data_IF_774879090570
#
_entry.id   IF_774879090570
#
_cell.length_a   1.000
_cell.length_b   1.000
_cell.length_c   1.000
_cell.angle_alpha   90.00
_cell.angle_beta   90.00
_cell.angle_gamma   90.00
#
_symmetry.space_group_name_H-M   'P 1'
#
loop_
_entity.id
_entity.type
_entity.pdbx_description
1 polymer ?
#
# COMPACT_ATOMS: atom_id res chain seq x y z
N UNK A 1 36.31 -31.28 -118.08
CA UNK A 1 34.99 -30.41 -117.29
C UNK A 1 33.73 -30.61 -117.94
N UNK A 2 32.74 -31.27 -117.36
CA UNK A 2 31.31 -31.40 -118.22
C UNK A 2 30.60 -29.83 -118.22
N UNK A 3 29.88 -29.88 -118.83
CA UNK A 3 28.84 -28.97 -119.25
C UNK A 3 28.06 -28.68 -117.63
N UNK A 4 27.54 -30.39 -117.34
CA UNK A 4 26.98 -30.45 -116.29
C UNK A 4 27.68 -30.09 -114.99
N UNK A 5 28.72 -29.89 -114.69
CA UNK A 5 29.73 -29.54 -113.81
C UNK A 5 29.81 -28.15 -113.64
N UNK A 6 29.55 -27.46 -114.73
CA UNK A 6 29.66 -25.89 -114.59
C UNK A 6 28.19 -25.34 -114.48
N UNK A 7 27.26 -25.84 -114.58
CA UNK A 7 25.71 -25.51 -114.39
C UNK A 7 25.39 -25.65 -113.16
N UNK A 8 26.23 -26.78 -112.52
CA UNK A 8 25.94 -27.26 -110.75
C UNK A 8 26.68 -26.50 -109.96
N UNK A 9 27.93 -26.38 -109.98
CA UNK A 9 28.85 -25.14 -109.80
C UNK A 9 28.03 -23.29 -109.91
N UNK A 10 27.17 -23.32 -110.66
CA UNK A 10 26.96 -21.93 -110.76
C UNK A 10 25.59 -21.84 -109.70
N UNK A 11 24.95 -23.31 -109.51
CA UNK A 11 23.70 -23.14 -109.25
C UNK A 11 23.63 -23.11 -107.59
N UNK A 12 24.85 -23.64 -107.20
CA UNK A 12 25.74 -23.92 -105.73
C UNK A 12 26.06 -22.54 -105.52
N UNK A 13 26.62 -21.78 -106.28
CA UNK A 13 26.79 -20.14 -106.07
C UNK A 13 25.66 -19.30 -105.92
N UNK A 14 24.55 -19.37 -106.56
CA UNK A 14 23.35 -19.04 -106.26
C UNK A 14 22.14 -19.20 -105.06
N UNK A 15 22.88 -20.02 -104.98
CA UNK A 15 21.86 -21.05 -103.66
C UNK A 15 22.58 -20.18 -102.37
N UNK A 16 24.45 -20.27 -102.34
CA UNK A 16 24.63 -19.83 -101.53
C UNK A 16 24.53 -18.13 -101.05
N UNK A 17 24.78 -17.11 -102.06
CA UNK A 17 24.23 -15.99 -102.27
C UNK A 17 22.63 -15.59 -101.70
N UNK A 18 22.11 -15.84 -101.82
CA UNK A 18 20.56 -16.49 -101.55
C UNK A 18 20.29 -16.63 -100.23
N UNK A 19 21.04 -18.07 -99.55
CA UNK A 19 21.40 -18.19 -98.18
C UNK A 19 21.44 -16.97 -97.55
N UNK A 20 22.13 -16.45 -97.63
CA UNK A 20 23.53 -15.27 -97.22
C UNK A 20 21.98 -14.34 -97.46
N UNK A 21 20.91 -13.63 -98.29
CA UNK A 21 20.19 -12.48 -97.98
C UNK A 21 18.68 -12.96 -97.45
N UNK A 22 18.27 -14.27 -97.40
CA UNK A 22 17.69 -14.66 -96.36
C UNK A 22 18.02 -15.06 -95.12
N UNK A 23 19.16 -15.55 -94.78
CA UNK A 23 19.78 -15.65 -93.48
C UNK A 23 19.91 -13.83 -92.43
N UNK A 24 20.41 -13.06 -93.42
CA UNK A 24 20.38 -11.36 -92.86
C UNK A 24 19.23 -10.99 -92.45
N UNK A 25 17.81 -11.07 -93.65
CA UNK A 25 16.80 -10.83 -93.26
C UNK A 25 15.31 -11.56 -92.29
N UNK A 26 15.81 -12.77 -92.22
CA UNK A 26 14.71 -13.57 -91.88
C UNK A 26 14.99 -13.57 -89.86
N UNK A 27 16.29 -14.02 -89.64
CA UNK A 27 17.37 -14.65 -88.73
C UNK A 27 17.17 -13.38 -87.68
N UNK A 28 17.86 -12.38 -88.28
CA UNK A 28 17.56 -11.22 -87.41
C UNK A 28 16.31 -10.85 -86.87
N UNK A 29 14.81 -10.70 -87.79
CA UNK A 29 13.71 -11.15 -87.38
C UNK A 29 13.24 -11.87 -86.56
N UNK A 30 13.59 -13.41 -86.84
CA UNK A 30 13.15 -14.34 -85.60
C UNK A 30 13.53 -14.37 -84.81
N UNK A 31 15.06 -14.24 -84.33
CA UNK A 31 15.82 -13.17 -83.40
C UNK A 31 15.72 -12.58 -82.43
N UNK A 32 14.82 -11.59 -83.47
CA UNK A 32 14.08 -10.17 -82.17
C UNK A 32 12.39 -10.64 -81.66
N UNK A 33 11.94 -11.69 -82.39
CA UNK A 33 10.91 -12.06 -82.15
C UNK A 33 11.38 -13.10 -80.90
N UNK A 34 12.31 -13.82 -80.83
CA UNK A 34 12.67 -14.92 -79.99
C UNK A 34 13.24 -14.44 -78.50
N UNK A 35 13.93 -13.36 -78.80
CA UNK A 35 14.48 -12.94 -77.36
C UNK A 35 13.42 -12.42 -76.76
N UNK A 36 12.55 -11.67 -77.46
CA UNK A 36 11.40 -10.78 -77.16
C UNK A 36 10.10 -11.58 -76.32
N UNK A 37 10.04 -12.74 -76.85
CA UNK A 37 8.99 -13.77 -76.19
C UNK A 37 9.60 -14.77 -75.51
N UNK A 38 10.89 -14.84 -75.14
CA UNK A 38 12.04 -15.47 -74.06
C UNK A 38 12.13 -14.52 -73.11
N UNK A 39 12.42 -13.15 -73.13
CA UNK A 39 12.36 -12.27 -71.86
C UNK A 39 10.62 -11.63 -71.28
N UNK A 40 9.85 -12.54 -71.98
CA UNK A 40 8.21 -12.32 -71.98
C UNK A 40 8.09 -13.55 -70.69
N UNK A 41 8.50 -14.57 -70.76
CA UNK A 41 8.58 -15.48 -70.36
C UNK A 41 9.16 -15.94 -69.31
N UNK A 42 10.33 -15.17 -69.17
CA UNK A 42 11.57 -14.95 -68.17
C UNK A 42 10.61 -14.07 -67.26
N UNK A 43 10.56 -12.53 -67.73
CA UNK A 43 9.68 -11.63 -66.41
C UNK A 43 8.52 -12.69 -65.92
N UNK A 44 7.54 -13.71 -66.35
CA UNK A 44 6.49 -14.46 -65.75
C UNK A 44 7.13 -14.88 -65.13
N UNK A 45 8.14 -15.79 -65.13
CA UNK A 45 8.81 -16.53 -64.03
C UNK A 45 9.26 -16.21 -63.07
N UNK A 46 9.86 -14.91 -63.30
CA UNK A 46 10.45 -14.15 -62.02
C UNK A 46 8.99 -13.32 -60.79
N UNK A 47 8.27 -12.66 -62.01
CA UNK A 47 7.21 -12.47 -61.30
C UNK A 47 6.29 -13.16 -60.72
N UNK A 48 6.17 -14.55 -60.96
CA UNK A 48 5.70 -15.66 -60.19
C UNK A 48 6.53 -16.37 -59.11
N UNK A 49 8.00 -16.40 -59.29
CA UNK A 49 9.03 -16.49 -58.11
C UNK A 49 8.68 -15.39 -56.84
N UNK A 50 8.72 -14.11 -57.72
CA UNK A 50 8.59 -12.62 -56.70
C UNK A 50 6.93 -13.06 -56.02
N UNK A 51 6.13 -13.27 -56.61
CA UNK A 51 4.32 -13.94 -55.93
C UNK A 51 4.60 -14.87 -55.07
N UNK A 52 5.70 -15.88 -55.26
CA UNK A 52 5.56 -17.14 -54.46
C UNK A 52 6.22 -16.94 -53.12
N UNK A 53 7.61 -15.95 -52.99
CA UNK A 53 8.47 -15.74 -52.30
C UNK A 53 7.27 -14.48 -51.20
N UNK A 54 7.39 -14.02 -52.04
CA UNK A 54 6.29 -12.23 -51.19
C UNK A 54 4.60 -13.08 -50.28
N UNK A 55 4.26 -13.83 -51.05
CA UNK A 55 3.75 -15.38 -50.19
C UNK A 55 3.44 -15.49 -49.04
N UNK A 56 5.27 -16.74 -48.98
CA UNK A 56 6.21 -16.83 -47.95
C UNK A 56 6.51 -15.68 -46.75
N UNK A 57 6.96 -15.25 -47.30
CA UNK A 57 7.20 -13.65 -46.46
C UNK A 57 5.41 -13.57 -45.64
N UNK A 58 4.85 -13.27 -46.07
CA UNK A 58 3.41 -12.94 -45.64
C UNK A 58 3.23 -13.84 -44.72
N UNK A 59 3.15 -15.32 -44.68
CA UNK A 59 3.14 -16.41 -44.39
C UNK A 59 3.60 -16.62 -42.92
N UNK A 60 4.77 -16.09 -43.16
CA UNK A 60 6.05 -16.43 -42.03
C UNK A 60 5.99 -15.20 -41.31
N UNK A 61 5.70 -13.87 -41.68
CA UNK A 61 5.27 -12.32 -40.51
C UNK A 61 3.84 -13.34 -39.68
N UNK A 62 2.73 -13.67 -40.34
CA UNK A 62 1.87 -13.59 -39.68
C UNK A 62 2.16 -14.99 -38.89
N UNK A 63 3.28 -16.15 -38.91
CA UNK A 63 3.23 -17.04 -38.10
C UNK A 63 3.99 -16.34 -37.05
N UNK A 64 4.60 -15.36 -37.25
CA UNK A 64 6.11 -14.94 -36.24
C UNK A 64 5.12 -13.76 -35.31
N UNK A 65 3.97 -13.39 -35.71
CA UNK A 65 2.72 -12.33 -34.96
C UNK A 65 1.81 -12.86 -34.30
N UNK A 66 1.64 -14.20 -34.48
CA UNK A 66 0.62 -15.01 -33.98
C UNK A 66 1.94 -15.88 -32.53
N UNK A 67 3.14 -16.14 -32.93
CA UNK A 67 3.97 -16.81 -32.22
C UNK A 67 4.13 -15.39 -31.25
N UNK A 68 4.84 -14.42 -31.42
CA UNK A 68 5.26 -13.24 -30.74
C UNK A 68 4.08 -12.93 -29.88
N UNK A 69 2.33 -12.94 -30.09
CA UNK A 69 1.37 -12.75 -29.28
C UNK A 69 1.42 -13.42 -28.30
N UNK A 70 1.58 -14.92 -28.17
CA UNK A 70 1.85 -16.46 -27.70
C UNK A 70 2.57 -16.09 -26.36
N UNK A 71 3.70 -16.02 -27.07
CA UNK A 71 4.78 -15.46 -26.19
C UNK A 71 4.38 -14.47 -25.36
N UNK A 72 3.82 -13.12 -25.41
CA UNK A 72 3.84 -12.08 -24.69
C UNK A 72 2.40 -12.45 -24.11
N UNK A 73 1.69 -13.39 -24.52
CA UNK A 73 0.07 -13.36 -23.46
C UNK A 73 0.79 -14.31 -22.21
N UNK A 74 1.42 -15.53 -22.85
CA UNK A 74 1.80 -16.68 -21.21
C UNK A 74 2.23 -15.54 -19.99
N UNK A 75 3.55 -14.82 -20.38
CA UNK A 75 3.85 -14.25 -19.21
C UNK A 75 3.44 -13.00 -18.39
N UNK A 76 2.23 -12.33 -19.18
CA UNK A 76 1.33 -11.37 -19.10
C UNK A 76 0.18 -11.59 -18.04
N UNK A 77 -0.78 -12.97 -18.65
CA UNK A 77 -1.51 -13.88 -17.93
C UNK A 77 -0.56 -14.14 -16.21
N UNK A 78 0.78 -14.62 -16.56
CA UNK A 78 0.71 -15.24 -14.86
C UNK A 78 1.25 -13.37 -14.41
N UNK A 79 1.97 -12.64 -14.85
CA UNK A 79 2.02 -11.39 -14.07
C UNK A 79 0.95 -11.08 -13.74
N UNK A 80 -0.55 -10.92 -14.20
CA UNK A 80 -1.61 -10.82 -14.06
C UNK A 80 -2.20 -11.05 -12.70
N UNK A 81 -2.07 -12.81 -12.93
CA UNK A 81 -2.70 -13.17 -11.92
C UNK A 81 -1.86 -13.11 -10.40
N UNK A 82 -0.45 -12.78 -10.63
CA UNK A 82 0.37 -12.51 -9.89
C UNK A 82 0.03 -11.11 -9.05
N UNK A 83 -0.32 -9.87 -10.04
CA UNK A 83 -1.13 -8.83 -9.65
C UNK A 83 -2.25 -8.81 -8.96
N UNK A 84 -3.09 -9.55 -9.54
CA UNK A 84 -4.97 -10.13 -8.85
C UNK A 84 -4.25 -10.40 -7.31
N UNK A 85 -3.58 -11.44 -7.22
CA UNK A 85 -2.86 -12.27 -5.99
C UNK A 85 -2.86 -11.05 -4.88
N UNK A 86 -1.47 -10.01 -5.36
CA UNK A 86 -0.85 -9.28 -4.60
C UNK A 86 -2.14 -7.79 -4.11
N UNK A 87 -2.52 -7.49 -5.14
CA UNK A 87 -3.75 -6.74 -4.56
C UNK A 87 -4.92 -7.19 -4.34
N UNK A 88 -5.41 -8.27 -3.94
CA UNK A 88 -6.23 -9.14 -3.19
C UNK A 88 -5.46 -9.12 -1.58
N UNK A 89 -4.66 -9.34 -1.54
CA UNK A 89 -3.54 -9.53 -0.12
C UNK A 89 -3.58 -7.81 -0.01
N UNK A 90 -3.48 -7.06 -0.49
CA UNK A 90 -3.30 -5.39 -0.39
C UNK A 90 -4.43 -4.94 0.32
N UNK A 91 -5.73 -5.42 -0.44
CA UNK A 91 -6.93 -5.51 0.13
C UNK A 91 -7.62 -5.78 1.33
N UNK A 92 -7.07 -6.83 1.30
CA UNK A 92 -7.70 -7.67 2.91
C UNK A 92 -6.87 -6.82 3.62
N UNK A 93 -5.64 -6.71 3.75
CA UNK A 93 -5.31 -6.00 5.12
C UNK A 93 -5.07 -4.41 4.68
N UNK A 94 -5.79 -3.65 3.90
CA UNK A 94 -6.65 -2.47 4.17
C UNK A 94 -7.76 -2.25 4.44
N UNK A 95 -8.74 -3.75 4.37
CA UNK A 95 -9.83 -3.93 5.02
C UNK A 95 -9.90 -4.29 6.10
N UNK A 96 -8.91 -4.85 7.00
CA UNK A 96 -8.69 -5.24 8.02
C UNK A 96 -8.04 -4.54 9.11
N UNK A 97 -7.15 -2.81 8.18
CA UNK A 97 -6.92 -2.02 9.32
C UNK A 97 -8.24 -0.79 9.13
N UNK A 98 -9.62 -1.13 8.12
CA UNK A 98 -10.55 -0.49 8.47
C UNK A 98 -11.30 -0.75 9.55
N UNK A 99 -11.58 -2.06 9.65
CA UNK A 99 -12.62 -2.66 10.66
C UNK A 99 -12.22 -2.70 11.72
N UNK A 100 -10.39 -2.53 11.99
CA UNK A 100 -9.79 -2.02 13.37
C UNK A 100 -9.87 -0.37 13.46
N UNK A 101 -10.07 0.34 12.31
CA UNK A 101 -10.27 1.65 12.85
C UNK A 101 -11.57 2.18 13.41
N UNK A 102 -12.60 1.18 12.25
CA UNK A 102 -14.48 1.04 12.31
C UNK A 102 -14.03 1.03 13.92
N UNK A 103 -13.62 -0.09 14.36
CA UNK A 103 -14.09 -1.01 15.59
C UNK A 103 -13.33 0.35 16.62
N UNK A 104 -12.13 1.00 16.43
CA UNK A 104 -12.22 2.05 17.28
C UNK A 104 -12.94 3.11 17.48
N UNK A 105 -13.50 3.83 16.44
CA UNK A 105 -14.20 4.70 16.30
C UNK A 105 -15.65 4.76 17.12
N UNK A 106 -16.46 3.02 16.78
CA UNK A 106 -17.67 2.34 17.28
C UNK A 106 -16.91 2.57 19.04
N UNK A 107 -15.70 2.33 19.52
CA UNK A 107 -15.54 2.89 20.90
C UNK A 107 -14.82 3.83 21.34
N UNK A 108 -14.37 4.56 20.51
CA UNK A 108 -14.29 6.11 21.44
C UNK A 108 -16.04 6.83 21.08
N UNK A 109 -16.83 6.56 19.90
CA UNK A 109 -18.05 6.81 20.28
C UNK A 109 -19.01 6.49 21.43
N UNK A 110 -18.84 5.24 21.47
CA UNK A 110 -19.00 4.06 22.94
C UNK A 110 -18.76 4.91 24.52
N UNK A 111 -16.95 5.40 24.37
CA UNK A 111 -16.98 5.87 25.28
C UNK A 111 -17.48 7.53 25.29
N UNK A 112 -17.49 8.10 24.58
CA UNK A 112 -18.19 9.74 24.28
C UNK A 112 -19.78 9.31 24.80
N UNK A 113 -20.35 8.49 25.25
CA UNK A 113 -21.86 8.36 25.19
C UNK A 113 -21.55 7.94 26.66
N UNK A 114 -20.66 6.83 27.15
CA UNK A 114 -20.61 6.44 28.72
C UNK A 114 -20.14 8.19 29.43
N UNK A 115 -19.66 8.40 28.86
CA UNK A 115 -18.83 9.98 29.53
C UNK A 115 -19.80 10.83 29.18
N UNK A 116 -20.99 10.98 27.86
CA UNK A 116 -21.89 12.14 28.65
C UNK A 116 -23.05 11.28 29.67
N UNK A 117 -23.43 10.51 29.68
CA UNK A 117 -24.38 9.90 30.75
C UNK A 117 -23.94 9.93 31.98
N UNK A 118 -22.18 9.95 32.06
CA UNK A 118 -21.73 10.12 33.67
C UNK A 118 -21.17 11.61 34.04
N UNK A 119 -21.27 12.84 32.95
CA UNK A 119 -21.34 14.04 32.91
C UNK A 119 -22.66 14.49 33.35
N UNK A 120 -23.88 13.71 32.91
CA UNK A 120 -25.22 13.86 33.28
C UNK A 120 -25.64 13.77 34.42
N UNK A 121 -25.40 12.45 34.70
CA UNK A 121 -25.54 11.45 36.10
C UNK A 121 -24.97 12.70 37.21
N UNK A 122 -23.48 13.20 36.86
CA UNK A 122 -23.10 14.05 37.54
C UNK A 122 -23.90 15.59 38.29
N UNK A 123 -24.24 16.03 36.75
CA UNK A 123 -24.72 17.49 36.72
C UNK A 123 -26.42 17.37 37.70
N UNK A 124 -26.93 16.43 37.39
CA UNK A 124 -28.33 16.00 38.06
C UNK A 124 -27.99 15.70 39.16
N UNK A 125 -26.61 15.36 40.33
CA UNK A 125 -26.62 15.05 41.74
C UNK A 125 -26.12 16.15 41.95
N UNK A 126 -25.12 17.21 41.06
CA UNK A 126 -25.10 18.80 41.77
C UNK A 126 -26.41 19.46 41.80
N UNK A 127 -27.42 19.44 40.77
CA UNK A 127 -28.44 19.98 40.92
C UNK A 127 -29.20 19.71 42.04
N UNK A 128 -29.23 17.99 42.66
CA UNK A 128 -29.99 18.00 43.66
C UNK A 128 -29.25 18.26 45.30
N UNK A 129 -27.94 18.66 45.36
CA UNK A 129 -27.25 18.70 45.74
C UNK A 129 -27.49 20.48 46.07
N UNK A 130 -27.00 21.36 45.04
CA UNK A 130 -27.45 23.11 45.26
C UNK A 130 -28.75 23.11 45.59
N UNK A 131 -30.17 22.07 45.21
CA UNK A 131 -31.19 22.14 45.70
C UNK A 131 -31.45 22.15 47.48
N UNK A 132 -30.79 20.72 47.82
CA UNK A 132 -30.32 20.71 49.44
C UNK A 132 -29.64 21.64 49.99
N UNK A 133 -28.35 22.46 49.33
CA UNK A 133 -27.77 23.60 49.90
C UNK A 133 -29.03 24.72 50.69
N UNK A 134 -29.78 24.93 49.04
CA UNK A 134 -30.60 25.95 49.15
C UNK A 134 -31.83 25.94 50.64
N UNK A 135 -32.15 24.31 50.53
CA UNK A 135 -33.34 24.15 51.71
C UNK A 135 -32.38 24.53 53.02
N UNK A 136 -31.09 23.96 53.38
CA UNK A 136 -30.58 24.41 54.11
C UNK A 136 -30.29 25.44 54.65
N UNK A 137 -30.31 26.43 53.46
CA UNK A 137 -30.15 28.04 54.08
C UNK A 137 -30.66 28.37 54.58
N UNK A 138 -32.05 28.20 54.02
CA UNK A 138 -33.43 28.37 54.66
C UNK A 138 -33.59 28.34 55.93
N UNK A 139 -33.00 26.96 55.68
CA UNK A 139 -33.81 26.36 57.24
C UNK A 139 -32.71 27.09 58.49
N UNK A 140 -31.14 27.56 58.10
CA UNK A 140 -30.51 28.38 58.81
C UNK A 140 -30.83 30.11 58.89
N UNK A 141 -31.50 30.21 58.10
CA UNK A 141 -32.16 31.74 58.08
C UNK A 141 -33.46 31.90 58.97
N UNK A 142 -34.12 30.85 59.10
CA UNK A 142 -35.33 30.33 59.55
C UNK A 142 -34.93 29.98 61.13
N UNK A 143 -34.06 29.77 61.63
CA UNK A 143 -33.66 29.19 62.54
C UNK A 143 -33.20 30.43 63.18
N UNK A 144 -32.05 31.04 62.45
CA UNK A 144 -31.04 32.29 62.82
C UNK A 144 -32.59 33.06 63.36
N UNK A 145 -33.66 33.87 62.19
CA UNK A 145 -35.12 34.51 63.13
C UNK A 145 -35.49 33.99 64.59
N UNK A 146 -35.52 32.58 64.38
CA UNK A 146 -36.02 31.87 65.74
C UNK A 146 -35.33 32.68 66.93
N UNK A 147 -33.84 32.38 66.64
CA UNK A 147 -32.51 32.51 67.82
C UNK A 147 -32.34 33.61 68.44
N UNK A 148 -33.08 34.76 67.19
CA UNK A 148 -32.87 36.49 67.84
C UNK A 148 -34.60 36.60 68.44
N UNK A 149 -35.35 35.76 68.54
CA UNK A 149 -36.14 36.37 68.82
C UNK A 149 -36.61 35.21 70.30
N UNK A 150 -36.22 34.56 70.49
CA UNK A 150 -35.76 33.56 71.48
C UNK A 150 -34.82 34.13 72.59
N UNK A 151 -33.80 34.87 72.13
CA UNK A 151 -32.67 35.61 72.64
C UNK A 151 -32.97 37.18 73.08
N UNK A 152 -34.38 37.75 72.15
CA UNK A 152 -35.06 39.17 72.79
C UNK A 152 -35.75 38.66 74.25
N UNK A 153 -36.43 37.37 73.86
CA UNK A 153 -36.92 37.04 75.02
C UNK A 153 -36.09 36.90 76.49
N UNK A 154 -35.61 36.07 76.47
CA UNK A 154 -34.41 35.75 77.37
C UNK A 154 -33.68 36.69 78.03
N UNK A 155 -33.52 37.61 77.56
CA UNK A 155 -32.98 39.21 78.60
C UNK A 155 -34.31 39.11 79.64
N UNK A 156 -35.17 38.99 79.34
CA UNK A 156 -36.58 39.71 80.01
C UNK A 156 -36.95 38.81 81.30
N UNK A 157 -35.79 37.28 81.68
CA UNK A 157 -35.91 36.15 82.57
C UNK A 157 -34.71 36.20 83.80
N UNK A 158 -33.80 36.74 83.29
CA UNK A 158 -32.37 36.68 84.12
C UNK A 158 -32.27 37.88 84.91
N UNK A 159 -32.98 37.85 85.97
CA UNK A 159 -33.55 38.61 87.39
C UNK A 159 -33.20 38.16 88.64
N UNK A 160 -33.46 37.06 88.63
CA UNK A 160 -33.36 36.46 89.80
C UNK A 160 -32.72 35.59 90.17
N UNK A 161 -32.32 35.21 91.72
CA UNK A 161 -31.01 34.17 92.27
C UNK A 161 -29.96 34.14 91.84
N UNK A 162 -28.96 34.21 92.93
CA UNK A 162 -27.82 33.97 93.17
C UNK A 162 -27.58 33.47 94.22
N UNK A 163 -26.72 31.93 94.82
CA UNK A 163 -26.11 31.70 95.84
C UNK A 163 -26.00 29.76 95.66
N UNK A 164 -24.92 29.41 95.31
CA UNK A 164 -24.22 28.75 96.36
C UNK A 164 -23.19 27.56 95.76
N UNK A 165 -21.73 28.08 96.39
CA UNK A 165 -20.21 27.15 96.71
C UNK A 165 -20.95 25.94 96.20
N UNK A 166 -19.77 24.58 95.51
CA UNK A 166 -18.52 24.67 95.52
C UNK A 166 -18.50 23.45 94.44
N UNK A 167 -17.61 23.25 93.50
CA UNK A 167 -16.23 23.12 93.39
C UNK A 167 -15.39 22.46 92.53
N UNK A 168 -14.65 22.65 91.87
CA UNK A 168 -13.35 21.61 91.32
C UNK A 168 -12.42 22.14 90.15
N UNK A 169 -11.45 21.91 90.28
CA UNK A 169 -9.73 22.18 89.24
C UNK A 169 -9.71 22.40 87.98
N UNK A 170 -9.45 23.20 86.96
CA UNK A 170 -7.94 23.24 86.38
C UNK A 170 -7.51 21.74 86.00
N UNK A 171 -6.68 21.57 84.83
CA UNK A 171 -6.57 23.06 83.48
C UNK A 171 -6.09 22.18 82.63
N UNK A 172 -6.10 23.03 81.36
CA UNK A 172 -5.42 23.18 80.09
C UNK A 172 -5.01 22.33 79.58
N UNK A 173 -5.18 22.30 78.04
CA UNK A 173 -4.44 21.17 76.77
C UNK A 173 -3.31 21.67 76.38
N UNK A 174 -2.87 21.18 75.18
CA UNK A 174 -3.27 20.48 74.17
C UNK A 174 -2.26 19.48 73.67
N UNK A 175 -1.66 19.31 72.32
CA UNK A 175 -2.09 19.78 71.08
C UNK A 175 -1.94 18.80 70.18
N UNK A 176 -2.41 18.49 68.95
CA UNK A 176 -1.20 17.68 67.40
C UNK A 176 -1.23 16.80 67.37
N UNK A 177 -1.70 15.99 66.49
CA UNK A 177 -1.07 14.67 65.65
C UNK A 177 -0.69 15.36 64.14
N UNK A 178 0.31 15.03 63.49
CA UNK A 178 0.41 15.28 62.07
C UNK A 178 1.03 14.20 61.44
N UNK A 179 0.82 13.78 60.32
CA UNK A 179 0.78 12.91 59.42
C UNK A 179 2.51 12.55 58.97
N UNK A 180 3.08 11.24 59.23
CA UNK A 180 3.56 10.56 57.63
C UNK A 180 4.08 9.08 57.47
N UNK A 181 4.40 9.00 56.38
CA UNK A 181 4.44 7.04 55.82
C UNK A 181 5.67 6.98 56.49
N UNK A 182 6.27 5.80 56.43
CA UNK A 182 7.28 5.04 56.38
C UNK A 182 6.94 3.86 55.64
N UNK A 183 8.30 3.06 55.14
CA UNK A 183 7.99 1.75 54.71
C UNK A 183 9.51 0.76 55.49
N UNK A 184 9.21 -0.46 54.90
CA UNK A 184 10.20 -1.35 55.36
C UNK A 184 10.93 -1.97 56.94
N UNK A 185 11.13 -2.68 57.38
CA UNK A 185 11.35 -4.09 57.07
C UNK A 185 11.53 -4.89 58.55
N UNK A 186 11.15 -6.60 58.70
CA UNK A 186 11.79 -7.89 57.70
C UNK A 186 11.15 -8.95 58.73
N UNK A 187 11.76 -10.34 58.61
CA UNK A 187 11.97 -11.57 59.00
C UNK A 187 10.58 -12.38 59.24
N UNK A 188 10.28 -13.13 58.42
CA UNK A 188 10.64 -14.87 58.52
C UNK A 188 9.64 -15.59 60.03
N UNK A 189 8.76 -16.59 58.84
CA UNK A 189 8.92 -18.16 59.03
C UNK A 189 7.90 -18.12 60.67
N UNK A 190 7.10 -19.35 60.49
CA UNK A 190 7.00 -20.55 60.35
C UNK A 190 5.86 -21.44 59.77
N UNK A 191 5.81 -22.40 59.43
CA UNK A 191 4.59 -23.56 59.14
C UNK A 191 3.44 -23.32 60.21
N UNK A 192 2.23 -23.56 60.18
CA UNK A 192 1.99 -25.10 59.98
C UNK A 192 0.51 -25.45 59.15
N UNK A 193 0.33 -27.03 58.93
CA UNK A 193 -1.25 -27.07 58.33
C UNK A 193 -1.56 -28.31 58.66
N UNK A 194 -2.99 -28.77 59.50
CA UNK A 194 -3.44 -29.96 58.81
C UNK A 194 -5.09 -30.22 58.01
N UNK A 195 -4.89 -30.67 56.84
CA UNK A 195 -5.91 -31.40 56.42
C UNK A 195 -7.13 -31.79 57.16
N UNK A 196 -8.12 -32.17 56.51
CA UNK A 196 -9.28 -33.15 55.75
C UNK A 196 -10.66 -32.62 55.18
N UNK A 197 -11.30 -33.67 54.42
CA UNK A 197 -10.85 -34.31 52.88
C UNK A 197 -12.03 -35.20 52.85
N UNK A 198 -12.45 -35.11 51.17
CA UNK A 198 -13.06 -35.92 50.16
C UNK A 198 -13.08 -34.63 49.26
N UNK A 199 -13.34 -35.52 47.70
CA UNK A 199 -13.00 -37.17 47.21
C UNK A 199 -14.63 -37.59 47.33
N UNK A 200 -15.35 -37.84 46.03
CA UNK A 200 -14.67 -38.65 44.89
C UNK A 200 -15.53 -38.12 43.67
N UNK A 201 -14.45 -38.30 42.24
CA UNK A 201 -14.19 -38.97 41.36
C UNK A 201 -15.41 -39.23 40.19
N UNK A 202 -15.30 -39.66 39.27
CA UNK A 202 -13.91 -40.15 38.39
C UNK A 202 -14.02 -39.71 36.87
N UNK A 203 -12.88 -39.98 36.11
CA UNK A 203 -12.72 -39.83 34.57
C UNK A 203 -14.10 -40.04 33.22
N UNK A 204 -13.79 -39.45 32.36
CA UNK A 204 -13.02 -40.24 31.34
C UNK A 204 -12.88 -39.38 30.12
N UNK A 205 -12.45 -39.09 28.70
CA UNK A 205 -10.65 -39.48 28.69
C UNK A 205 -10.52 -39.35 27.21
N UNK A 206 -9.46 -38.79 26.40
CA UNK A 206 -8.58 -39.41 25.36
C UNK A 206 -9.41 -38.63 23.76
N UNK A 207 -8.00 -37.64 23.64
CA UNK A 207 -8.07 -37.58 21.84
C UNK A 207 -6.70 -36.48 21.77
N UNK A 208 -5.46 -36.95 21.67
CA UNK A 208 -4.58 -37.25 20.59
C UNK A 208 -4.21 -35.89 20.30
N UNK A 209 -2.98 -34.89 20.73
CA UNK A 209 -1.71 -35.02 20.01
C UNK A 209 -1.25 -35.03 18.29
N UNK A 210 -0.90 -34.11 17.94
CA UNK A 210 0.63 -34.30 17.17
C UNK A 210 0.97 -32.50 17.11
N UNK A 211 1.83 -32.54 18.08
CA UNK A 211 2.93 -31.80 18.18
C UNK A 211 4.24 -32.15 18.40
N UNK A 212 5.38 -31.94 17.97
CA UNK A 212 7.02 -32.00 17.59
C UNK A 212 6.87 -32.57 16.20
N UNK A 213 7.67 -31.65 15.36
CA UNK A 213 9.23 -32.04 14.57
C UNK A 213 9.37 -30.46 14.14
N UNK A 214 10.77 -30.60 13.47
CA UNK A 214 11.54 -29.59 12.55
C UNK A 214 11.51 -28.15 13.04
N UNK A 215 11.53 -27.70 14.51
CA UNK A 215 12.28 -26.40 14.92
C UNK A 215 14.07 -26.55 14.63
N UNK A 216 14.31 -27.08 13.01
CA UNK A 216 15.33 -27.06 12.44
C UNK A 216 16.08 -26.21 11.56
N UNK A 217 15.85 -24.90 11.31
CA UNK A 217 16.60 -24.27 9.84
C UNK A 217 15.67 -22.63 9.95
N UNK A 218 16.35 -21.63 10.93
CA UNK A 218 15.84 -20.72 11.00
C UNK A 218 16.96 -19.59 12.00
N UNK A 219 18.33 -19.69 11.01
CA UNK A 219 19.54 -19.23 11.48
C UNK A 219 20.76 -19.05 10.16
N UNK A 220 19.69 -18.36 8.98
CA UNK A 220 20.69 -17.92 8.07
C UNK A 220 19.85 -16.91 6.83
N UNK A 221 19.05 -15.65 7.32
CA UNK A 221 19.52 -14.71 6.68
C UNK A 221 18.57 -13.14 7.59
N UNK A 222 20.34 -12.46 8.12
CA UNK A 222 19.63 -11.44 8.77
C UNK A 222 20.56 -10.42 8.60
N UNK A 223 19.79 -9.48 7.14
CA UNK A 223 19.71 -8.33 6.67
C UNK A 223 18.54 -7.55 6.26
N UNK A 224 18.54 -6.19 5.72
CA UNK A 224 17.06 -5.79 5.46
C UNK A 224 16.08 -5.38 6.09
N UNK A 225 16.05 -5.58 7.62
CA UNK A 225 15.02 -4.71 8.44
C UNK A 225 15.82 -3.20 9.02
N UNK A 226 15.56 -2.24 7.73
CA UNK A 226 15.76 -1.07 7.59
C UNK A 226 14.67 0.35 7.23
N UNK A 227 13.28 -0.23 7.78
CA UNK A 227 12.41 1.21 8.22
C UNK A 227 12.25 1.80 8.60
N UNK A 228 13.09 2.61 8.35
CA UNK A 228 13.41 3.58 9.46
C UNK A 228 14.23 5.29 9.01
N UNK A 229 14.74 5.27 7.77
CA UNK A 229 15.09 6.39 6.85
C UNK A 229 14.82 6.75 5.66
N UNK A 230 14.12 6.24 4.77
CA UNK A 230 13.89 6.14 3.48
C UNK A 230 13.11 8.03 3.25
N UNK A 231 13.07 8.74 4.09
CA UNK A 231 12.28 9.76 3.70
C UNK A 231 13.42 10.81 3.58
N UNK A 232 14.55 10.44 3.88
CA UNK A 232 15.78 11.60 3.51
C UNK A 232 16.20 11.02 2.01
N UNK A 233 16.61 9.81 1.95
CA UNK A 233 17.08 8.96 0.66
C UNK A 233 16.40 9.41 -0.83
N UNK A 234 14.88 9.25 -0.70
CA UNK A 234 14.09 9.98 -1.75
C UNK A 234 14.14 11.36 -2.02
N UNK A 235 14.23 11.99 -0.81
CA UNK A 235 14.29 13.99 -1.32
C UNK A 235 16.35 13.84 -0.96
N UNK A 236 16.81 13.36 -0.92
CA UNK A 236 18.34 13.67 -1.92
C UNK A 236 18.59 13.39 -3.21
N UNK A 237 17.40 12.16 -3.56
CA UNK A 237 17.23 12.01 -5.18
C UNK A 237 16.88 12.96 -6.22
N UNK A 238 15.76 13.51 -5.08
CA UNK A 238 14.56 14.36 -6.40
C UNK A 238 16.35 15.97 -6.21
N UNK A 239 16.73 16.20 -5.33
CA UNK A 239 17.59 17.44 -5.44
C UNK A 239 18.80 17.19 -6.78
N UNK A 240 19.52 15.76 -6.66
CA UNK A 240 19.85 15.42 -7.66
C UNK A 240 19.55 15.28 -8.75
N UNK A 241 18.40 14.88 -9.09
CA UNK A 241 17.28 15.36 -10.57
C UNK A 241 17.83 16.50 -10.59
N UNK A 242 17.35 17.81 -9.69
CA UNK A 242 17.30 19.07 -10.44
C UNK A 242 18.81 19.95 -10.12
N UNK A 243 19.65 18.89 -9.42
CA UNK A 243 21.16 19.61 -10.27
C UNK A 243 21.60 18.98 -11.47
N UNK A 244 21.30 17.66 -11.96
CA UNK A 244 21.58 17.56 -13.18
C UNK A 244 20.86 17.53 -14.31
N UNK A 245 19.74 18.23 -14.41
CA UNK A 245 19.00 19.13 -14.75
C UNK A 245 19.73 20.20 -15.38
N UNK A 246 19.71 21.12 -14.42
CA UNK A 246 20.90 22.56 -14.15
C UNK A 246 21.69 22.27 -14.62
N UNK A 247 22.57 20.88 -14.83
CA UNK A 247 24.21 20.81 -15.88
C UNK A 247 23.59 20.64 -17.01
N UNK A 248 22.41 20.63 -17.35
CA UNK A 248 21.79 20.36 -19.07
C UNK A 248 21.89 18.97 -19.85
N UNK A 249 21.62 17.95 -18.40
CA UNK A 249 21.44 16.50 -18.69
C UNK A 249 19.90 16.29 -19.65
N UNK A 250 20.15 15.15 -20.14
CA UNK A 250 19.07 14.69 -20.38
C UNK A 250 18.13 13.81 -19.80
N UNK A 251 16.71 14.09 -19.75
CA UNK A 251 16.19 13.73 -18.68
C UNK A 251 16.20 12.02 -18.72
N UNK A 252 16.34 11.58 -20.36
CA UNK A 252 16.51 9.83 -20.30
C UNK A 252 18.40 9.84 -19.69
N UNK A 253 18.84 10.13 -19.53
CA UNK A 253 20.25 10.18 -18.82
C UNK A 253 20.12 10.43 -17.47
N UNK A 254 19.51 11.48 -17.04
CA UNK A 254 19.27 11.64 -15.54
C UNK A 254 18.32 10.49 -14.91
N UNK A 255 17.46 9.85 -15.82
CA UNK A 255 16.62 8.62 -15.23
C UNK A 255 17.90 7.29 -15.57
N UNK A 256 18.55 7.49 -16.45
CA UNK A 256 19.76 5.83 -16.35
C UNK A 256 20.54 6.43 -14.67
N UNK A 257 21.62 7.24 -14.87
CA UNK A 257 22.18 7.73 -13.59
C UNK A 257 21.96 7.68 -12.42
N UNK A 258 20.32 7.96 -12.11
CA UNK A 258 19.79 7.72 -10.57
C UNK A 258 18.66 6.59 -10.71
N UNK A 259 19.22 5.91 -11.67
CA UNK A 259 18.00 4.55 -11.61
C UNK A 259 16.61 4.98 -10.95
N UNK A 260 16.65 6.14 -11.85
CA UNK A 260 15.00 6.54 -11.60
C UNK A 260 14.04 6.21 -12.27
N UNK A 261 12.77 6.47 -12.43
CA UNK A 261 11.89 6.33 -13.40
C UNK A 261 11.77 7.78 -14.55
N UNK A 262 11.40 7.37 -15.64
CA UNK A 262 11.79 8.55 -16.28
C UNK A 262 10.34 9.50 -16.43
N UNK A 263 9.48 8.73 -15.28
CA UNK A 263 8.36 9.43 -15.28
C UNK A 263 8.28 10.38 -13.78
N UNK A 264 8.87 9.78 -12.98
CA UNK A 264 9.66 10.58 -11.64
C UNK A 264 10.26 11.58 -12.14
N UNK A 265 11.84 11.44 -13.09
CA UNK A 265 12.34 12.47 -13.20
C UNK A 265 11.66 13.95 -13.94
N UNK A 266 10.97 13.26 -15.01
CA UNK A 266 10.02 14.36 -15.46
C UNK A 266 9.43 14.96 -14.66
N UNK A 267 8.29 14.44 -13.80
CA UNK A 267 7.59 14.97 -12.76
C UNK A 267 8.33 15.86 -11.31
N UNK A 268 9.27 15.69 -11.32
CA UNK A 268 10.36 16.54 -10.56
C UNK A 268 10.78 17.59 -10.88
N UNK A 269 10.86 17.49 -12.74
CA UNK A 269 11.12 19.16 -13.05
C UNK A 269 10.32 19.89 -13.54
N UNK A 270 9.00 19.40 -13.75
CA UNK A 270 7.92 19.65 -14.35
C UNK A 270 7.09 20.63 -12.94
N UNK A 271 7.29 19.89 -12.07
CA UNK A 271 6.80 20.78 -10.56
C UNK A 271 7.87 21.30 -9.76
N UNK A 272 8.85 21.80 -9.98
CA UNK A 272 9.75 22.36 -9.76
C UNK A 272 10.14 24.07 -10.54
N UNK A 273 10.09 23.98 -12.40
CA UNK A 273 10.21 24.99 -13.31
C UNK A 273 8.90 25.47 -13.29
N UNK A 274 7.63 24.21 -13.51
CA UNK A 274 6.12 25.42 -13.26
C UNK A 274 6.28 26.29 -11.39
N UNK A 275 6.87 25.75 -11.07
CA UNK A 275 6.56 26.46 -9.34
C UNK A 275 7.64 27.68 -9.74
N UNK A 276 8.41 28.41 -10.43
CA UNK A 276 9.54 29.08 -11.14
C UNK A 276 8.67 30.29 -11.43
N UNK A 277 7.33 29.99 -12.34
CA UNK A 277 6.74 31.04 -13.45
C UNK A 277 5.64 31.18 -12.93
N UNK A 278 5.29 31.40 -11.10
CA UNK A 278 4.28 32.25 -10.67
C UNK A 278 4.71 33.25 -9.13
N UNK A 279 5.78 34.03 -9.55
CA UNK A 279 6.47 34.92 -8.85
C UNK A 279 6.87 36.27 -9.82
#
# INVERSE_FOLDING_TARGET
MTVVQICLLIAGIVMMVGSFFVAEKLSAKEFDEFTKNSSKELQRIVDKQLSDANQKIVDTIQMRVEEGIEDAQRPLEKLTNEKIMAINEYSDSVIMEIEKNHENIMFLYKMLNDKQDEIESMSSAIDESKNRITVMLEKIAAISDNISRQTAALKNSKAANQNRSTHVQAKEAPEKTKSQMTVEENTAKTQDTPTKKSVVKDSNKTASKKVSESEAKLDAMSEAVTAGENGKSKKLNNKQILELHKKGMSIIDIARELSTGLGEVKLVIDLYEGGKNEV
#
